data_IF_253313524296
#
_entry.id   IF_253313524296
#
_cell.length_a   1.000
_cell.length_b   1.000
_cell.length_c   1.000
_cell.angle_alpha   90.00
_cell.angle_beta   90.00
_cell.angle_gamma   90.00
#
_symmetry.space_group_name_H-M   'P 1'
#
loop_
_entity.id
_entity.type
_entity.pdbx_description
1 polymer ?
#
# COMPACT_ATOMS: atom_id res chain seq x y z
N UNK A 1 35.30 -15.34 -4.38
CA UNK A 1 35.91 -16.07 -5.04
C UNK A 1 35.36 -17.01 -6.05
N UNK A 2 34.73 -16.76 -7.48
CA UNK A 2 34.19 -17.85 -8.16
C UNK A 2 35.25 -18.04 -9.23
N UNK A 3 34.95 -19.60 -9.30
CA UNK A 3 35.54 -20.35 -10.34
C UNK A 3 34.61 -20.98 -11.46
N UNK A 4 35.39 -21.15 -12.36
CA UNK A 4 34.63 -21.61 -13.94
C UNK A 4 35.42 -22.68 -14.12
N UNK A 5 35.00 -23.97 -14.17
CA UNK A 5 35.55 -24.98 -14.36
C UNK A 5 34.64 -25.81 -15.60
N UNK A 6 35.38 -25.86 -16.77
CA UNK A 6 35.00 -26.92 -18.30
C UNK A 6 36.04 -27.98 -18.65
N UNK A 7 34.82 -28.63 -18.61
CA UNK A 7 35.73 -30.07 -18.95
C UNK A 7 35.48 -30.48 -20.26
N UNK A 8 35.82 -31.35 -21.26
CA UNK A 8 35.49 -31.20 -22.60
C UNK A 8 34.96 -33.09 -22.57
N UNK A 9 34.84 -33.88 -21.51
CA UNK A 9 34.32 -34.93 -21.38
C UNK A 9 32.90 -34.69 -20.25
N UNK A 10 31.89 -35.14 -20.57
CA UNK A 10 31.07 -35.16 -19.59
C UNK A 10 31.57 -36.68 -18.46
N UNK A 11 31.03 -36.33 -17.47
CA UNK A 11 31.39 -37.32 -16.37
C UNK A 11 31.58 -36.75 -15.02
N UNK A 12 31.81 -37.63 -13.99
CA UNK A 12 31.98 -38.08 -13.04
C UNK A 12 33.37 -37.18 -12.69
N UNK A 13 33.93 -36.32 -12.23
CA UNK A 13 35.06 -35.33 -12.45
C UNK A 13 35.68 -34.95 -10.84
N UNK A 14 36.85 -35.55 -10.04
CA UNK A 14 37.29 -35.48 -8.62
C UNK A 14 38.27 -34.90 -8.78
N UNK A 15 38.49 -33.60 -8.23
CA UNK A 15 39.19 -32.27 -7.98
C UNK A 15 40.17 -32.12 -6.35
N UNK A 16 41.33 -32.03 -6.47
CA UNK A 16 41.76 -31.50 -4.94
C UNK A 16 41.77 -29.89 -5.16
N UNK A 17 40.63 -29.73 -4.24
CA UNK A 17 40.62 -28.11 -3.60
C UNK A 17 41.76 -27.64 -2.97
N UNK A 18 42.58 -26.82 -2.72
CA UNK A 18 43.80 -25.94 -1.76
C UNK A 18 43.38 -24.41 -1.81
N UNK A 19 43.05 -23.93 -0.77
CA UNK A 19 42.54 -22.83 -0.77
C UNK A 19 43.71 -21.90 0.18
N UNK A 20 44.22 -21.34 -0.44
CA UNK A 20 45.73 -20.60 0.17
C UNK A 20 45.18 -18.58 0.01
N UNK A 21 45.57 -18.76 1.81
CA UNK A 21 44.62 -17.14 2.07
C UNK A 21 46.32 -16.57 2.33
N UNK A 22 46.29 -15.25 1.99
CA UNK A 22 47.34 -14.52 1.94
C UNK A 22 46.89 -12.95 2.70
N UNK A 23 47.01 -12.68 3.26
CA UNK A 23 46.33 -11.65 4.69
C UNK A 23 46.94 -10.23 4.33
N UNK A 24 48.36 -10.21 4.23
CA UNK A 24 48.93 -9.00 4.12
C UNK A 24 50.30 -9.26 2.88
N UNK A 25 50.82 -8.77 2.31
CA UNK A 25 51.81 -8.76 1.34
C UNK A 25 53.16 -9.02 2.27
N UNK A 26 53.60 -9.75 1.99
CA UNK A 26 54.96 -10.19 3.25
C UNK A 26 54.72 -11.30 4.42
N UNK A 27 53.24 -11.75 4.48
CA UNK A 27 52.81 -12.32 5.82
C UNK A 27 52.67 -13.86 5.17
N UNK A 28 52.38 -14.90 6.06
CA UNK A 28 53.03 -16.22 6.18
C UNK A 28 51.64 -16.61 5.62
N UNK A 29 51.52 -17.73 4.27
CA UNK A 29 50.23 -18.24 3.59
C UNK A 29 50.33 -19.28 4.40
N UNK A 30 48.56 -18.99 4.88
CA UNK A 30 47.77 -19.91 5.10
C UNK A 30 47.07 -20.76 4.59
N UNK A 31 47.25 -21.82 4.03
CA UNK A 31 46.61 -23.36 3.31
C UNK A 31 46.24 -23.79 4.03
N UNK A 32 44.34 -24.30 3.63
CA UNK A 32 43.77 -25.35 4.18
C UNK A 32 43.93 -26.81 3.38
N UNK A 33 43.91 -27.24 4.57
CA UNK A 33 44.13 -29.02 4.15
C UNK A 33 42.80 -29.20 2.61
N UNK A 34 43.87 -30.21 1.80
CA UNK A 34 43.32 -29.95 0.28
C UNK A 34 42.12 -31.16 0.24
N UNK A 35 41.15 -30.68 0.04
CA UNK A 35 39.74 -30.97 0.22
C UNK A 35 39.72 -31.95 -1.30
N UNK A 36 39.05 -33.00 -1.78
CA UNK A 36 38.63 -34.08 -2.53
C UNK A 36 37.00 -33.08 -2.92
N UNK A 37 36.59 -32.61 -4.06
CA UNK A 37 35.75 -32.33 -4.52
C UNK A 37 34.59 -32.86 -5.73
N UNK A 38 33.91 -33.84 -6.16
CA UNK A 38 33.36 -34.68 -7.15
C UNK A 38 32.29 -33.33 -7.56
N UNK A 39 32.41 -33.24 -9.16
CA UNK A 39 31.37 -32.79 -9.62
C UNK A 39 31.00 -33.84 -10.88
N UNK A 40 30.18 -33.05 -11.33
CA UNK A 40 28.77 -34.03 -12.68
C UNK A 40 29.17 -33.15 -14.12
N UNK A 41 30.34 -33.31 -14.87
CA UNK A 41 29.65 -32.31 -16.01
C UNK A 41 28.48 -32.99 -17.05
N UNK A 42 27.63 -31.90 -17.31
CA UNK A 42 27.20 -32.86 -18.48
C UNK A 42 27.02 -32.37 -19.99
N UNK A 43 26.92 -33.17 -20.57
CA UNK A 43 27.11 -33.38 -22.13
C UNK A 43 25.89 -32.39 -23.11
N UNK A 44 26.04 -30.67 -22.78
CA UNK A 44 24.46 -30.15 -23.27
C UNK A 44 25.45 -28.71 -23.75
N UNK A 45 24.66 -28.56 -25.04
CA UNK A 45 24.58 -27.06 -25.76
C UNK A 45 24.26 -25.86 -24.87
N UNK A 46 24.79 -25.23 -23.51
CA UNK A 46 24.22 -24.16 -23.21
C UNK A 46 23.94 -24.44 -21.54
N UNK A 47 23.93 -25.30 -21.08
CA UNK A 47 23.96 -25.69 -19.12
C UNK A 47 24.90 -26.50 -18.91
N UNK A 48 25.81 -25.12 -17.94
CA UNK A 48 26.59 -25.41 -16.92
C UNK A 48 26.20 -26.91 -15.93
N UNK A 49 27.11 -27.71 -15.27
CA UNK A 49 27.06 -28.40 -14.53
C UNK A 49 27.12 -27.78 -13.09
N UNK A 50 25.55 -27.68 -12.53
CA UNK A 50 26.05 -27.66 -10.52
C UNK A 50 26.94 -28.49 -9.58
N UNK A 51 27.45 -27.62 -8.89
CA UNK A 51 28.27 -28.14 -8.02
C UNK A 51 27.03 -28.83 -6.96
N UNK A 52 26.73 -30.63 -6.51
CA UNK A 52 26.07 -30.89 -5.65
C UNK A 52 26.65 -31.90 -4.55
N UNK A 53 26.72 -31.01 -3.14
CA UNK A 53 27.79 -32.10 -2.58
C UNK A 53 26.97 -32.95 -1.72
N UNK A 54 28.12 -34.21 -1.23
CA UNK A 54 27.33 -34.99 -0.71
C UNK A 54 26.89 -34.85 1.14
N UNK A 55 27.37 -33.57 1.24
CA UNK A 55 26.57 -33.50 2.92
C UNK A 55 25.82 -31.77 2.57
N UNK A 56 25.41 -31.61 3.71
CA UNK A 56 24.47 -30.39 3.68
C UNK A 56 24.98 -29.31 3.34
N UNK A 57 24.49 -28.24 2.11
CA UNK A 57 25.32 -27.20 2.08
C UNK A 57 25.16 -26.35 3.17
N UNK A 58 26.07 -25.02 2.91
CA UNK A 58 25.89 -23.75 4.45
C UNK A 58 24.85 -23.30 3.77
N UNK A 59 24.54 -22.42 4.61
CA UNK A 59 23.06 -21.74 4.39
C UNK A 59 23.55 -20.28 4.00
N UNK A 60 24.98 -19.92 4.58
CA UNK A 60 25.40 -18.63 3.84
C UNK A 60 27.04 -19.02 3.92
N UNK A 61 27.74 -18.13 2.91
CA UNK A 61 29.24 -17.78 2.96
C UNK A 61 29.86 -16.67 3.96
N UNK A 62 28.76 -16.05 4.79
CA UNK A 62 29.26 -15.12 5.21
C UNK A 62 28.75 -13.82 4.45
N UNK A 63 28.54 -13.52 3.48
CA UNK A 63 27.53 -12.45 2.35
C UNK A 63 26.30 -12.43 2.89
N UNK A 64 25.49 -13.69 3.04
CA UNK A 64 23.96 -13.50 2.83
C UNK A 64 23.38 -13.55 1.69
N UNK A 65 21.87 -14.17 1.52
CA UNK A 65 21.61 -13.90 0.32
C UNK A 65 20.40 -12.76 0.28
N UNK A 66 19.54 -12.26 -0.49
CA UNK A 66 18.59 -11.35 -0.11
C UNK A 66 17.40 -11.78 -0.30
N UNK A 67 16.65 -11.11 0.93
CA UNK A 67 15.31 -11.57 1.30
C UNK A 67 14.09 -10.91 0.38
N UNK A 68 13.17 -11.77 -0.25
CA UNK A 68 12.11 -10.69 -0.43
C UNK A 68 10.86 -11.20 -0.30
N UNK A 69 9.54 -10.45 0.92
CA UNK A 69 9.07 -10.84 1.42
C UNK A 69 7.23 -9.96 0.77
N UNK A 70 7.01 -10.91 0.16
CA UNK A 70 5.20 -10.23 -0.08
C UNK A 70 3.92 -10.58 0.42
N UNK A 71 3.52 -9.85 1.33
CA UNK A 71 1.88 -10.17 2.04
C UNK A 71 0.48 -9.70 1.30
N UNK A 72 -0.15 -10.52 1.42
CA UNK A 72 -1.53 -9.35 1.47
C UNK A 72 -2.34 -9.88 2.75
N UNK A 73 -2.86 -9.11 3.53
CA UNK A 73 -3.65 -9.31 4.64
C UNK A 73 -5.34 -8.97 4.75
N UNK A 74 -6.04 -9.97 4.52
CA UNK A 74 -7.50 -9.58 4.53
C UNK A 74 -8.53 -9.51 5.97
N UNK A 75 -8.96 -8.37 6.23
CA UNK A 75 -9.78 -7.89 7.67
C UNK A 75 -11.10 -8.04 6.93
N UNK A 76 -12.45 -8.94 7.34
CA UNK A 76 -13.37 -9.20 6.91
C UNK A 76 -14.04 -9.58 8.53
N UNK A 77 -15.41 -9.56 8.08
CA UNK A 77 -16.54 -10.11 9.16
C UNK A 77 -17.19 -11.15 8.66
N UNK A 78 -17.08 -12.46 9.44
CA UNK A 78 -17.84 -13.40 9.87
C UNK A 78 -18.87 -14.00 10.72
N UNK A 79 -19.98 -14.23 10.64
CA UNK A 79 -20.76 -14.02 11.54
C UNK A 79 -20.67 -13.75 12.84
N UNK A 80 -20.16 -12.26 12.76
CA UNK A 80 -20.03 -11.47 13.81
C UNK A 80 -18.59 -11.12 14.61
N UNK A 81 -17.92 -11.98 14.29
CA UNK A 81 -16.02 -12.64 14.84
C UNK A 81 -14.86 -11.48 13.50
N UNK A 82 -14.03 -10.89 14.09
CA UNK A 82 -13.45 -10.43 12.87
C UNK A 82 -12.30 -11.62 12.87
N UNK A 83 -12.34 -12.08 11.13
CA UNK A 83 -11.09 -12.39 10.41
C UNK A 83 -10.34 -11.63 9.77
N UNK A 84 -8.92 -11.93 10.16
CA UNK A 84 -8.10 -11.72 9.09
C UNK A 84 -7.16 -12.87 8.82
N UNK A 85 -7.38 -12.94 7.65
CA UNK A 85 -6.83 -13.77 6.39
C UNK A 85 -5.29 -12.81 6.03
N UNK A 86 -4.45 -13.65 5.99
CA UNK A 86 -3.13 -13.36 5.64
C UNK A 86 -2.55 -14.40 4.46
N UNK A 87 -1.85 -14.18 3.33
CA UNK A 87 -1.03 -14.72 2.76
C UNK A 87 0.34 -13.94 2.56
N UNK A 88 1.32 -14.32 2.67
CA UNK A 88 2.70 -14.27 3.08
C UNK A 88 3.74 -15.39 2.14
N UNK A 89 4.18 -14.47 0.93
CA UNK A 89 5.30 -15.10 0.01
C UNK A 89 6.68 -15.01 0.25
N UNK A 90 7.76 -15.67 0.63
CA UNK A 90 8.94 -15.60 0.75
C UNK A 90 9.87 -16.16 -0.15
N UNK A 91 10.37 -15.01 -1.12
CA UNK A 91 10.79 -15.22 -2.16
C UNK A 91 12.47 -15.44 -1.48
N UNK A 92 13.20 -16.86 -1.95
CA UNK A 92 14.83 -17.06 -1.43
C UNK A 92 15.80 -16.85 -2.58
N UNK A 93 16.81 -16.45 -2.69
CA UNK A 93 17.87 -16.37 -3.80
C UNK A 93 18.70 -16.73 -3.26
N UNK A 94 19.67 -17.10 -4.28
CA UNK A 94 21.69 -17.41 -4.00
C UNK A 94 21.67 -18.75 -3.05
N UNK A 95 22.15 -18.80 -2.33
CA UNK A 95 23.09 -19.91 -1.72
C UNK A 95 21.65 -20.53 -0.49
N UNK A 96 20.69 -19.38 -0.18
CA UNK A 96 19.18 -20.04 0.64
C UNK A 96 18.64 -21.01 -0.30
N UNK A 97 18.28 -20.43 -1.79
CA UNK A 97 17.69 -21.18 -2.67
C UNK A 97 17.97 -22.75 -2.60
N UNK A 98 19.36 -22.59 -2.94
CA UNK A 98 20.16 -23.94 -2.83
C UNK A 98 20.28 -24.72 -2.09
N UNK A 99 20.49 -24.25 -0.60
CA UNK A 99 19.93 -24.97 0.10
C UNK A 99 18.56 -25.43 0.29
N UNK A 100 17.41 -24.64 0.51
CA UNK A 100 15.98 -25.55 0.23
C UNK A 100 16.10 -26.34 -0.84
N UNK A 101 16.50 -26.13 -1.62
CA UNK A 101 16.24 -27.03 -2.94
C UNK A 101 17.02 -28.68 -2.63
N UNK A 102 18.19 -28.49 -2.47
CA UNK A 102 19.06 -29.79 -1.93
C UNK A 102 18.42 -30.35 -0.74
N UNK A 103 17.64 -29.53 0.36
CA UNK A 103 16.74 -29.79 1.35
C UNK A 103 15.32 -30.89 0.89
N UNK A 104 15.37 -30.76 -0.14
CA UNK A 104 14.04 -30.99 -0.37
C UNK A 104 14.13 -32.32 -1.16
N UNK A 105 15.24 -32.65 -1.94
CA UNK A 105 16.14 -33.66 -2.63
C UNK A 105 16.87 -34.80 -1.54
N UNK A 106 16.46 -34.18 -0.36
CA UNK A 106 17.08 -35.18 0.52
C UNK A 106 15.75 -35.06 1.43
N UNK A 107 14.41 -34.68 1.69
CA UNK A 107 13.53 -34.89 2.44
C UNK A 107 12.98 -36.83 2.81
N UNK A 108 12.97 -36.59 4.18
CA UNK A 108 12.82 -38.02 4.74
C UNK A 108 14.20 -38.63 4.96
N UNK A 109 15.13 -37.99 4.37
CA UNK A 109 16.68 -39.39 5.00
C UNK A 109 16.61 -39.46 6.51
N UNK A 110 17.23 -40.17 7.31
CA UNK A 110 17.86 -40.63 8.09
C UNK A 110 18.88 -40.37 8.59
N UNK A 111 19.97 -39.71 7.40
CA UNK A 111 21.12 -39.09 7.78
C UNK A 111 21.66 -38.38 9.22
N UNK A 112 22.04 -38.75 9.83
CA UNK A 112 22.10 -37.90 11.11
C UNK A 112 23.27 -36.80 11.06
N UNK A 113 23.73 -36.49 9.83
CA UNK A 113 25.07 -35.09 9.40
C UNK A 113 24.25 -33.82 8.82
N UNK A 114 22.75 -34.45 8.60
CA UNK A 114 21.62 -33.17 8.25
C UNK A 114 21.13 -32.53 9.70
N UNK A 115 21.53 -31.58 9.40
CA UNK A 115 20.31 -30.40 10.34
C UNK A 115 18.98 -30.90 11.06
N UNK A 116 18.65 -30.27 12.09
CA UNK A 116 17.75 -30.87 12.65
C UNK A 116 16.25 -30.33 12.06
N UNK A 117 16.58 -29.56 11.46
CA UNK A 117 15.52 -28.79 10.08
C UNK A 117 15.16 -29.60 9.12
N UNK A 118 15.92 -30.15 8.75
CA UNK A 118 15.37 -31.06 7.21
C UNK A 118 15.36 -32.04 7.75
N UNK A 119 16.10 -32.61 9.23
CA UNK A 119 15.56 -34.24 9.55
C UNK A 119 14.23 -34.39 10.03
N UNK A 120 13.19 -33.27 10.45
CA UNK A 120 12.28 -33.00 11.04
C UNK A 120 10.96 -33.74 10.04
N UNK A 121 11.58 -33.37 8.94
CA UNK A 121 10.44 -33.76 7.82
C UNK A 121 10.57 -35.69 7.65
N UNK A 122 9.62 -36.01 7.24
CA UNK A 122 9.42 -37.32 7.20
C UNK A 122 9.56 -37.84 5.92
N UNK A 123 9.80 -39.16 5.30
CA UNK A 123 9.85 -39.21 3.70
C UNK A 123 8.51 -39.44 3.31
N UNK A 124 7.29 -39.54 4.05
CA UNK A 124 6.04 -40.15 3.68
C UNK A 124 5.89 -41.17 2.55
N UNK A 125 5.53 -40.40 1.22
CA UNK A 125 5.46 -41.26 -0.34
C UNK A 125 7.07 -41.44 -0.83
N UNK A 126 7.36 -40.18 -0.60
CA UNK A 126 9.36 -40.00 -1.26
C UNK A 126 9.83 -41.32 -1.15
N UNK A 127 10.15 -42.35 -2.25
CA UNK A 127 10.82 -43.14 -2.15
C UNK A 127 12.76 -42.94 -1.82
N UNK A 128 13.46 -43.96 -2.32
CA UNK A 128 14.73 -43.87 -2.53
C UNK A 128 15.50 -43.66 -3.99
N UNK A 129 14.49 -43.63 -4.89
CA UNK A 129 14.94 -43.37 -5.98
C UNK A 129 14.59 -41.69 -6.46
N UNK A 130 13.71 -41.39 -5.61
CA UNK A 130 13.58 -39.98 -5.75
C UNK A 130 14.42 -39.16 -4.95
N UNK A 131 14.70 -39.55 -3.77
CA UNK A 131 16.14 -38.99 -3.25
C UNK A 131 17.40 -38.91 -4.06
N UNK A 132 18.33 -37.64 -3.86
CA UNK A 132 19.05 -37.49 -4.38
C UNK A 132 19.39 -37.39 -5.69
N UNK A 133 18.22 -37.49 -6.52
CA UNK A 133 18.55 -37.45 -8.05
C UNK A 133 19.06 -35.88 -8.61
N UNK A 134 19.08 -34.78 -7.51
CA UNK A 134 19.51 -33.57 -7.99
C UNK A 134 18.04 -32.44 -8.67
N UNK A 135 16.85 -33.48 -8.88
CA UNK A 135 15.71 -33.19 -9.91
C UNK A 135 14.77 -32.74 -8.03
N UNK A 136 14.07 -31.89 -8.22
CA UNK A 136 12.67 -31.76 -7.08
C UNK A 136 11.76 -32.68 -7.80
N UNK A 137 11.48 -33.64 -7.33
CA UNK A 137 10.02 -34.51 -7.89
C UNK A 137 8.94 -33.91 -7.36
N UNK A 138 7.85 -33.96 -7.75
CA UNK A 138 6.55 -33.43 -7.81
C UNK A 138 6.17 -34.17 -6.35
N UNK A 139 6.16 -35.99 -6.00
CA UNK A 139 6.15 -36.01 -4.61
C UNK A 139 6.78 -35.38 -3.70
N UNK A 140 8.09 -35.00 -3.39
CA UNK A 140 8.87 -34.17 -2.53
C UNK A 140 8.47 -32.72 -2.17
N UNK A 141 7.72 -31.94 -3.08
CA UNK A 141 7.10 -30.86 -3.25
C UNK A 141 5.70 -31.35 -2.47
N UNK A 142 5.16 -32.18 -2.44
CA UNK A 142 3.82 -32.15 -2.41
C UNK A 142 3.93 -32.94 -0.64
N UNK A 143 5.20 -33.42 -0.71
CA UNK A 143 5.00 -33.88 0.81
C UNK A 143 5.84 -32.83 1.78
N UNK A 144 6.49 -32.28 1.02
CA UNK A 144 7.25 -30.37 1.96
C UNK A 144 6.08 -29.80 2.25
N UNK A 145 5.07 -29.48 1.25
CA UNK A 145 3.78 -28.62 1.34
C UNK A 145 2.91 -29.13 2.79
N UNK A 146 2.54 -30.52 2.98
CA UNK A 146 2.05 -31.18 3.72
C UNK A 146 2.31 -30.82 5.31
N UNK A 147 3.53 -31.33 5.28
CA UNK A 147 4.49 -31.77 6.79
C UNK A 147 4.54 -30.21 7.21
N UNK A 148 4.82 -29.11 6.31
CA UNK A 148 5.16 -27.57 6.58
C UNK A 148 3.98 -27.03 7.18
N UNK A 149 2.78 -27.60 7.08
CA UNK A 149 1.37 -27.25 7.54
C UNK A 149 1.73 -27.12 9.55
N UNK A 150 2.54 -28.45 9.64
CA UNK A 150 2.81 -28.11 11.26
C UNK A 150 4.37 -27.92 11.32
N UNK A 151 5.10 -27.94 10.53
CA UNK A 151 6.70 -27.50 11.11
C UNK A 151 6.96 -26.41 10.53
N UNK A 152 6.26 -25.63 9.79
CA UNK A 152 6.28 -24.18 9.41
C UNK A 152 6.96 -23.27 10.58
N UNK A 153 6.36 -23.00 11.93
CA UNK A 153 6.75 -22.51 12.98
C UNK A 153 8.72 -22.93 13.58
N UNK A 154 8.81 -24.26 13.30
CA UNK A 154 10.54 -24.92 13.52
C UNK A 154 11.18 -24.58 12.24
N UNK A 155 10.91 -24.38 10.89
CA UNK A 155 11.25 -24.56 9.77
C UNK A 155 11.78 -22.63 9.19
N UNK A 156 11.04 -22.14 9.62
CA UNK A 156 11.17 -20.47 9.69
C UNK A 156 11.95 -20.44 10.67
N UNK A 157 12.19 -20.73 11.87
CA UNK A 157 12.74 -20.22 13.24
C UNK A 157 14.70 -20.51 12.82
N UNK A 158 14.37 -21.65 12.43
CA UNK A 158 15.50 -22.67 12.61
C UNK A 158 16.51 -23.15 11.32
N UNK A 159 15.71 -23.12 10.22
CA UNK A 159 16.27 -23.04 8.80
C UNK A 159 16.18 -21.69 8.51
N UNK A 160 15.23 -20.91 8.36
CA UNK A 160 15.69 -19.54 7.74
C UNK A 160 15.57 -18.65 8.81
N UNK A 161 15.92 -18.13 9.60
CA UNK A 161 15.83 -17.49 10.65
C UNK A 161 15.21 -16.38 10.82
N UNK A 162 14.16 -16.54 10.48
CA UNK A 162 12.79 -15.86 10.51
C UNK A 162 12.05 -16.37 11.70
N UNK A 163 11.19 -15.36 12.34
CA UNK A 163 10.09 -15.22 13.40
C UNK A 163 8.70 -15.32 12.95
N UNK A 164 8.72 -16.42 13.04
CA UNK A 164 7.16 -16.69 12.59
C UNK A 164 6.19 -16.08 12.89
N UNK A 165 5.98 -15.91 14.19
CA UNK A 165 4.77 -15.73 14.80
C UNK A 165 4.74 -13.55 14.67
N UNK A 166 6.08 -13.28 14.64
CA UNK A 166 6.07 -11.93 13.71
C UNK A 166 5.97 -11.61 12.49
N UNK A 167 5.88 -12.80 11.54
CA UNK A 167 5.70 -12.35 10.26
C UNK A 167 3.78 -12.86 9.34
N UNK A 168 3.67 -14.07 9.92
CA UNK A 168 2.59 -14.41 9.42
C UNK A 168 1.60 -14.59 10.61
N UNK A 169 1.57 -13.97 12.14
CA UNK A 169 0.86 -13.87 12.75
C UNK A 169 0.95 -15.35 14.29
N UNK A 170 0.32 -15.27 14.96
CA UNK A 170 0.33 -16.65 16.44
C UNK A 170 -0.27 -17.35 15.51
N UNK A 171 0.79 -18.68 15.45
CA UNK A 171 0.59 -19.93 15.36
C UNK A 171 -0.79 -20.83 16.01
N UNK A 172 -0.74 -20.29 17.16
CA UNK A 172 -1.73 -20.72 17.91
C UNK A 172 -3.16 -20.37 17.84
N UNK A 173 -3.34 -19.27 17.47
CA UNK A 173 -5.05 -19.23 16.91
C UNK A 173 -4.96 -18.97 15.49
N UNK A 174 -4.51 -20.06 14.98
CA UNK A 174 -4.70 -20.35 13.65
C UNK A 174 -5.69 -21.40 13.15
N UNK A 175 -7.15 -20.93 13.13
CA UNK A 175 -8.03 -21.68 12.37
C UNK A 175 -7.36 -22.58 11.36
N UNK A 176 -6.71 -22.34 10.22
CA UNK A 176 -6.24 -22.93 9.02
C UNK A 176 -5.07 -22.24 8.36
N UNK A 177 -3.92 -22.90 8.10
CA UNK A 177 -2.47 -22.63 8.15
C UNK A 177 -2.59 -23.75 6.58
N UNK A 178 -1.87 -23.42 5.39
CA UNK A 178 -1.72 -23.51 4.28
C UNK A 178 -0.42 -23.47 3.57
N UNK A 179 0.48 -24.31 3.00
CA UNK A 179 1.47 -23.72 2.49
C UNK A 179 2.01 -24.16 1.02
N UNK A 180 2.48 -23.53 0.21
CA UNK A 180 2.52 -24.13 -1.15
C UNK A 180 4.35 -23.82 -1.59
N UNK A 181 4.73 -24.39 -2.34
CA UNK A 181 6.14 -23.84 -3.35
C UNK A 181 6.08 -23.95 -4.17
N UNK A 182 6.43 -22.45 -4.70
CA UNK A 182 7.25 -22.63 -6.26
C UNK A 182 8.57 -22.65 -6.52
N UNK A 183 8.68 -23.43 -7.57
CA UNK A 183 10.13 -23.48 -8.10
C UNK A 183 10.29 -22.82 -9.12
N UNK A 184 9.47 -21.62 -9.41
CA UNK A 184 9.71 -20.92 -10.93
C UNK A 184 9.77 -21.80 -12.07
N UNK A 185 9.64 -22.81 -12.32
CA UNK A 185 9.77 -23.63 -13.53
C UNK A 185 10.80 -24.42 -13.50
N UNK A 186 12.00 -24.03 -12.56
CA UNK A 186 13.33 -25.11 -12.40
C UNK A 186 13.21 -25.58 -11.36
N UNK A 187 13.05 -27.39 -11.86
CA UNK A 187 13.23 -28.50 -11.18
C UNK A 187 15.07 -28.51 -10.17
N UNK A 188 15.79 -28.41 -11.49
CA UNK A 188 17.01 -28.83 -10.76
C UNK A 188 17.81 -27.86 -9.19
N UNK A 189 18.05 -28.89 -8.56
CA UNK A 189 19.42 -28.27 -7.67
C UNK A 189 19.93 -27.54 -7.69
N UNK A 190 19.88 -26.15 -7.89
CA UNK A 190 20.63 -25.09 -8.23
C UNK A 190 20.29 -23.55 -7.11
N UNK A 191 20.97 -22.70 -7.53
CA UNK A 191 20.87 -21.25 -6.70
C UNK A 191 19.42 -20.20 -7.50
N UNK A 192 18.67 -20.99 -8.33
CA UNK A 192 17.25 -20.49 -9.12
C UNK A 192 16.11 -20.27 -7.68
N UNK A 193 15.92 -19.44 -7.97
CA UNK A 193 14.69 -18.38 -7.11
C UNK A 193 13.86 -19.55 -6.42
N UNK A 194 12.92 -19.58 -5.24
CA UNK A 194 11.96 -19.80 -4.82
C UNK A 194 11.41 -19.55 -4.06
N UNK A 195 10.04 -20.23 -4.11
CA UNK A 195 9.15 -18.88 -2.94
C UNK A 195 8.01 -19.67 -2.36
N UNK A 196 8.22 -19.80 -1.01
CA UNK A 196 7.37 -20.44 -0.21
C UNK A 196 6.19 -19.15 0.06
N UNK A 197 4.55 -19.77 0.16
CA UNK A 197 3.87 -18.96 -0.01
C UNK A 197 3.07 -19.74 1.24
N UNK A 198 2.58 -19.24 2.48
CA UNK A 198 1.98 -19.16 3.77
C UNK A 198 0.62 -18.96 3.71
N UNK A 199 -0.24 -19.24 4.12
CA UNK A 199 -2.04 -18.90 4.02
C UNK A 199 -2.13 -19.17 5.37
N UNK A 200 -2.55 -18.21 6.37
CA UNK A 200 -3.27 -18.49 7.38
C UNK A 200 -4.54 -17.85 7.58
N UNK A 201 -5.27 -17.99 8.50
CA UNK A 201 -6.61 -17.48 8.73
C UNK A 201 -6.67 -17.50 10.47
N UNK A 202 -7.15 -16.80 10.96
CA UNK A 202 -6.97 -16.39 12.19
C UNK A 202 -8.20 -15.09 12.57
N UNK A 203 -8.90 -15.68 14.05
CA UNK A 203 -10.16 -14.87 14.48
C UNK A 203 -9.04 -13.83 15.26
N UNK A 204 -9.82 -12.40 15.00
CA UNK A 204 -8.89 -11.03 16.01
C UNK A 204 -9.56 -10.61 16.63
N UNK A 205 -9.26 -10.05 17.84
CA UNK A 205 -10.37 -9.17 19.29
C UNK A 205 -10.68 -7.93 18.40
N UNK A 206 -11.92 -7.55 18.50
CA UNK A 206 -12.32 -6.50 17.95
C UNK A 206 -12.16 -5.29 19.26
N UNK A 207 -11.72 -3.99 18.28
CA UNK A 207 -11.43 -2.94 18.69
C UNK A 207 -9.78 -2.61 19.76
N UNK A 208 -9.09 -4.03 19.75
CA UNK A 208 -7.48 -4.31 20.34
C UNK A 208 -6.81 -3.65 19.45
N UNK A 209 -5.89 -3.19 20.14
CA UNK A 209 -4.71 -2.91 19.20
C UNK A 209 -4.10 -4.66 18.95
N UNK A 210 -3.78 -4.95 17.73
CA UNK A 210 -2.76 -6.10 17.72
C UNK A 210 -1.74 -5.52 16.66
N UNK A 211 -0.65 -6.33 16.74
CA UNK A 211 0.44 -6.88 16.23
C UNK A 211 0.67 -7.46 14.68
N UNK A 212 0.43 -6.25 13.47
CA UNK A 212 0.11 -6.82 11.99
C UNK A 212 1.57 -7.51 11.80
N UNK A 213 2.58 -6.83 11.71
CA UNK A 213 3.94 -8.34 11.29
C UNK A 213 5.12 -6.76 12.07
N UNK A 214 5.93 -7.53 12.45
CA UNK A 214 7.52 -6.88 13.34
C UNK A 214 8.11 -6.86 13.12
N UNK A 215 9.93 -6.67 13.56
CA UNK A 215 10.65 -7.11 13.16
C UNK A 215 11.07 -8.95 13.28
N UNK A 216 11.31 -9.12 11.99
CA UNK A 216 10.83 -11.16 12.03
C UNK A 216 11.90 -12.11 11.66
N UNK A 217 13.14 -10.42 11.29
CA UNK A 217 14.70 -11.33 10.92
C UNK A 217 15.10 -11.59 11.82
N UNK A 218 15.75 -13.09 12.60
CA UNK A 218 16.90 -12.70 13.84
C UNK A 218 18.27 -12.74 12.98
N UNK A 219 18.53 -11.81 14.07
CA UNK A 219 20.16 -11.01 13.72
C UNK A 219 21.20 -12.46 14.31
N UNK A 220 22.34 -12.53 13.43
CA UNK A 220 22.64 -13.47 13.73
C UNK A 220 24.60 -13.03 13.54
N UNK A 221 25.71 -13.72 14.22
CA UNK A 221 26.85 -13.57 13.52
C UNK A 221 27.22 -13.55 12.50
N UNK A 222 26.98 -14.68 11.71
CA UNK A 222 27.09 -15.01 9.91
C UNK A 222 25.60 -14.69 9.55
N UNK A 223 25.28 -13.63 8.95
CA UNK A 223 24.24 -13.51 8.57
C UNK A 223 23.02 -14.68 7.28
N UNK A 224 22.07 -14.94 7.43
CA UNK A 224 21.51 -15.81 6.23
C UNK A 224 21.36 -14.72 5.61
N UNK A 225 20.57 -13.55 5.57
CA UNK A 225 20.15 -12.23 4.62
C UNK A 225 21.56 -11.23 4.70
N UNK A 226 21.61 -10.69 3.34
CA UNK A 226 22.40 -9.95 3.22
C UNK A 226 20.79 -8.32 3.44
N UNK A 227 20.16 -8.37 2.61
CA UNK A 227 18.94 -7.50 2.54
C UNK A 227 18.01 -8.15 2.36
N UNK A 228 17.17 -7.50 2.64
CA UNK A 228 15.36 -7.49 2.78
C UNK A 228 14.60 -6.68 2.09
N UNK A 229 13.42 -6.71 1.47
CA UNK A 229 13.02 -6.05 0.76
C UNK A 229 11.68 -6.57 1.38
N UNK A 230 10.28 -5.96 1.27
CA UNK A 230 9.01 -6.31 1.99
C UNK A 230 7.56 -5.63 0.82
N UNK A 231 6.77 -6.04 0.50
CA UNK A 231 5.73 -5.80 0.09
C UNK A 231 4.31 -5.93 0.82
N UNK A 232 3.64 -5.32 1.79
CA UNK A 232 2.72 -5.81 2.36
C UNK A 232 1.52 -5.24 1.74
N UNK A 233 -0.11 -5.77 1.48
CA UNK A 233 -0.96 -5.20 1.47
C UNK A 233 -2.13 -5.33 2.24
N UNK A 234 -2.86 -4.61 2.55
CA UNK A 234 -3.87 -4.71 3.91
C UNK A 234 -4.88 -4.24 3.49
N UNK A 235 -6.23 -4.96 3.18
CA UNK A 235 -6.94 -4.38 2.62
C UNK A 235 -8.36 -4.80 3.97
N UNK A 236 -9.48 -3.92 3.74
CA UNK A 236 -10.53 -3.88 4.91
C UNK A 236 -12.10 -4.33 4.00
N UNK A 237 -12.72 -4.93 4.33
CA UNK A 237 -14.62 -4.58 4.01
C UNK A 237 -14.88 -3.12 3.91
N UNK A 238 -16.41 -2.86 3.41
CA UNK A 238 -16.58 -1.24 3.56
C UNK A 238 -17.18 -1.67 5.30
N UNK A 239 -17.32 -2.29 6.18
CA UNK A 239 -17.85 -2.93 7.37
C UNK A 239 -17.37 -2.75 8.53
N UNK A 240 -15.45 -3.34 7.87
CA UNK A 240 -14.37 -3.05 9.03
C UNK A 240 -13.44 -2.01 8.43
N UNK A 241 -12.53 -2.25 9.65
CA UNK A 241 -11.37 -1.13 9.74
C UNK A 241 -10.37 -1.53 10.64
N UNK A 242 -9.11 -1.10 10.22
CA UNK A 242 -8.38 -1.08 10.72
C UNK A 242 -7.76 0.34 11.36
N UNK A 243 -8.49 0.79 12.58
CA UNK A 243 -7.48 1.76 13.38
C UNK A 243 -6.55 2.30 13.98
N UNK A 244 -6.06 3.49 13.67
CA UNK A 244 -4.45 3.87 14.21
C UNK A 244 -3.90 2.60 13.69
N UNK A 245 -3.24 2.40 12.06
CA UNK A 245 -2.87 1.76 11.10
C UNK A 245 -1.76 2.54 11.38
N UNK A 246 -0.34 2.21 11.85
CA UNK A 246 0.92 2.90 11.94
C UNK A 246 2.28 2.01 11.97
N UNK A 247 3.54 2.26 11.12
CA UNK A 247 4.53 1.35 11.01
C UNK A 247 5.28 2.04 12.05
N UNK A 248 5.76 2.92 12.75
CA UNK A 248 6.46 3.54 14.00
C UNK A 248 7.22 4.07 13.44
N UNK A 249 8.25 4.65 13.89
CA UNK A 249 9.30 5.65 13.08
C UNK A 249 10.23 4.64 12.48
N UNK A 250 10.14 3.95 11.36
CA UNK A 250 11.44 2.90 10.46
C UNK A 250 11.92 3.76 9.37
N UNK A 251 12.69 3.46 9.04
CA UNK A 251 13.86 4.64 8.46
C UNK A 251 14.01 3.52 6.86
N UNK A 252 13.42 3.93 5.92
CA UNK A 252 13.22 2.90 4.93
C UNK A 252 11.45 2.59 4.50
N UNK A 253 11.00 2.60 5.31
CA UNK A 253 9.60 1.67 4.79
C UNK A 253 8.46 3.03 5.00
N UNK A 254 7.92 2.94 3.80
CA UNK A 254 6.78 3.69 3.37
C UNK A 254 4.96 3.21 3.29
N UNK A 255 4.52 3.74 4.44
CA UNK A 255 3.19 3.07 4.25
C UNK A 255 1.94 4.01 3.80
N UNK A 256 1.55 4.15 2.91
CA UNK A 256 0.36 4.49 1.94
C UNK A 256 -1.24 4.12 2.31
N UNK A 257 -2.19 4.76 3.21
CA UNK A 257 -3.21 4.05 3.63
C UNK A 257 -4.21 5.18 2.82
N UNK A 258 -5.53 4.17 2.47
CA UNK A 258 -6.14 5.22 1.15
C UNK A 258 -7.93 4.15 1.78
N UNK A 259 -8.77 5.14 1.76
CA UNK A 259 -9.91 4.78 2.20
C UNK A 259 -10.72 4.75 1.31
N UNK A 260 -11.38 3.60 0.58
CA UNK A 260 -12.75 3.31 -0.71
C UNK A 260 -14.23 3.39 0.56
N UNK A 261 -15.06 3.48 -0.29
CA UNK A 261 -16.65 3.23 -0.02
C UNK A 261 -16.52 1.64 0.38
N UNK A 262 -15.94 0.77 -0.26
CA UNK A 262 -16.09 -0.70 0.25
C UNK A 262 -15.21 -1.16 0.67
N UNK A 263 -13.85 -0.90 1.62
CA UNK A 263 -13.19 -1.45 1.98
C UNK A 263 -12.18 0.10 2.63
N UNK A 264 -11.14 -0.55 3.39
CA UNK A 264 -9.58 0.38 3.65
C UNK A 264 -8.70 -0.55 2.33
N UNK A 265 -7.42 0.05 2.05
CA UNK A 265 -6.38 -0.35 1.43
C UNK A 265 -4.86 0.09 2.04
N UNK A 266 -4.04 -0.52 2.76
CA UNK A 266 -3.09 -0.11 3.01
C UNK A 266 -2.00 -0.63 2.44
N UNK A 267 -0.82 0.07 1.89
CA UNK A 267 0.29 -0.52 1.08
C UNK A 267 1.63 -0.41 2.22
N UNK A 268 2.46 -0.96 2.49
CA UNK A 268 3.48 -0.72 3.37
C UNK A 268 5.03 -1.46 2.00
N UNK A 269 5.88 -0.43 1.87
CA UNK A 269 7.07 -1.00 1.06
C UNK A 269 8.00 -0.56 1.60
N UNK A 270 8.89 -1.65 1.47
CA UNK A 270 10.22 -0.63 1.38
C UNK A 270 11.50 -2.16 1.00
N UNK A 271 12.52 -1.27 0.34
CA UNK A 271 13.82 -2.10 -0.84
C UNK A 271 15.40 -1.61 0.37
N UNK A 272 15.77 -2.85 0.30
CA UNK A 272 16.99 -3.09 0.05
C UNK A 272 17.37 -2.16 2.03
N UNK A 273 16.55 -3.13 2.46
CA UNK A 273 16.60 -3.26 4.62
C UNK A 273 17.60 -3.08 4.91
N UNK A 274 18.26 -2.68 6.01
CA UNK A 274 18.96 -3.40 6.57
C UNK A 274 18.35 -4.69 7.61
N UNK A 275 18.94 -5.87 8.25
CA UNK A 275 18.50 -6.98 9.26
C UNK A 275 18.29 -6.41 10.62
N UNK A 276 19.06 -5.52 10.76
CA UNK A 276 18.94 -4.83 12.44
C UNK A 276 17.61 -3.92 12.21
N UNK A 277 17.26 -3.55 11.34
CA UNK A 277 15.58 -2.50 11.38
C UNK A 277 15.25 -3.07 12.19
N UNK A 278 14.55 -2.00 12.98
CA UNK A 278 13.20 -2.45 14.16
C UNK A 278 11.77 -1.85 13.67
N UNK A 279 10.93 -2.63 13.55
CA UNK A 279 9.81 -1.94 12.93
C UNK A 279 8.71 -2.47 13.75
N UNK A 280 7.30 -2.05 13.94
CA UNK A 280 5.77 -2.73 14.35
C UNK A 280 4.94 -1.48 13.77
N UNK A 281 4.43 -2.68 12.62
CA UNK A 281 2.72 -2.74 11.89
C UNK A 281 1.85 -2.79 13.10
N UNK A 282 1.25 -1.85 13.35
CA UNK A 282 -0.26 -2.34 14.27
C UNK A 282 -1.15 -1.73 13.80
N UNK A 283 -2.22 -2.17 14.11
CA UNK A 283 -3.75 -1.68 14.02
C UNK A 283 -4.49 -2.29 15.20
N UNK A 284 -6.09 -1.20 15.16
CA UNK A 284 -6.92 -2.21 15.83
C UNK A 284 -8.03 -2.36 14.52
N UNK A 285 -8.47 -3.66 14.71
CA UNK A 285 -9.40 -4.47 13.71
C UNK A 285 -10.79 -3.77 14.63
N UNK A 286 -11.61 -3.38 13.68
CA UNK A 286 -12.90 -2.97 14.20
C UNK A 286 -14.10 -3.79 13.33
N UNK A 287 -15.00 -3.89 13.80
CA UNK A 287 -16.67 -3.71 13.22
C UNK A 287 -17.21 -2.61 13.94
N UNK A 288 -16.71 -1.74 14.41
CA UNK A 288 -17.28 -0.60 14.99
C UNK A 288 -18.08 0.49 13.85
N UNK A 289 -18.96 0.97 13.83
CA UNK A 289 -20.08 1.41 13.03
C UNK A 289 -19.26 2.95 12.55
N UNK A 290 -18.74 3.54 13.59
CA UNK A 290 -18.34 4.93 13.91
C UNK A 290 -16.96 5.03 12.61
N UNK A 291 -16.52 3.49 13.08
CA UNK A 291 -15.08 3.54 12.12
C UNK A 291 -15.13 2.53 10.38
N UNK A 292 -15.94 2.04 10.24
CA UNK A 292 -16.61 1.24 9.31
C UNK A 292 -16.41 2.05 7.70
N UNK A 293 -15.75 2.48 6.86
CA UNK A 293 -15.97 3.00 5.66
C UNK A 293 -17.14 3.58 4.63
N UNK A 294 -18.04 2.40 4.55
CA UNK A 294 -19.08 2.50 3.98
C UNK A 294 -20.32 3.76 5.10
N UNK A 295 -20.26 3.18 6.34
CA UNK A 295 -21.32 3.61 7.76
C UNK A 295 -20.83 5.52 7.67
N UNK A 296 -19.50 5.40 7.61
CA UNK A 296 -18.56 7.06 7.87
C UNK A 296 -18.72 7.50 6.37
N UNK A 297 -18.77 7.04 5.13
CA UNK A 297 -19.45 7.80 3.93
C UNK A 297 -20.57 8.24 3.94
N UNK A 298 -21.41 7.59 4.44
CA UNK A 298 -23.27 7.66 4.42
C UNK A 298 -23.36 8.28 5.16
N UNK A 299 -22.67 8.48 6.08
CA UNK A 299 -23.09 9.50 7.72
C UNK A 299 -22.71 10.85 7.12
N UNK A 300 -21.23 11.12 6.27
CA UNK A 300 -20.36 12.06 5.89
C UNK A 300 -21.78 12.73 4.83
N UNK A 301 -22.07 12.24 3.79
CA UNK A 301 -23.32 12.32 3.16
C UNK A 301 -24.61 12.62 3.26
N UNK A 302 -24.93 12.18 5.09
CA UNK A 302 -26.47 12.60 5.27
C UNK A 302 -26.13 14.17 5.87
N UNK A 303 -25.11 14.36 6.39
CA UNK A 303 -24.35 15.49 7.20
C UNK A 303 -24.56 16.75 6.56
N UNK A 304 -24.05 16.37 4.90
CA UNK A 304 -23.54 17.40 4.04
C UNK A 304 -24.90 17.06 3.13
N UNK A 305 -25.77 16.50 3.28
CA UNK A 305 -26.77 16.51 2.08
C UNK A 305 -28.02 17.69 3.24
N UNK A 306 -28.06 17.30 4.85
CA UNK A 306 -28.43 17.61 5.22
C UNK A 306 -28.18 19.53 5.07
N UNK A 307 -27.41 19.64 5.32
CA UNK A 307 -26.52 21.17 5.80
C UNK A 307 -26.76 21.45 3.89
N UNK A 308 -26.84 21.17 3.16
CA UNK A 308 -27.33 21.84 1.89
C UNK A 308 -28.58 22.08 1.47
N UNK A 309 -29.92 20.94 1.91
CA UNK A 309 -31.08 20.96 2.25
C UNK A 309 -31.31 22.01 3.29
N UNK A 310 -31.07 22.52 4.24
CA UNK A 310 -30.98 23.31 5.16
C UNK A 310 -30.68 24.77 4.41
N UNK A 311 -29.13 25.29 4.09
CA UNK A 311 -29.20 25.90 3.57
C UNK A 311 -29.58 26.35 2.37
N UNK A 312 -30.04 25.54 0.82
CA UNK A 312 -31.14 26.07 0.14
C UNK A 312 -32.54 26.26 0.84
N UNK A 313 -32.70 25.60 1.66
CA UNK A 313 -34.61 25.95 1.91
C UNK A 313 -34.54 27.65 2.63
N UNK A 314 -33.14 27.84 3.63
CA UNK A 314 -33.04 29.06 3.99
C UNK A 314 -32.72 30.27 2.85
N UNK A 315 -32.09 29.80 2.02
CA UNK A 315 -31.68 30.53 1.01
C UNK A 315 -32.62 31.36 -0.36
N UNK A 316 -34.27 30.55 -0.44
CA UNK A 316 -34.97 30.25 -1.02
C UNK A 316 -35.35 32.33 -2.13
N UNK A 317 -35.08 32.89 -1.29
CA UNK A 317 -35.05 34.00 -1.10
C UNK A 317 -33.96 35.27 -1.30
N UNK A 318 -32.64 34.76 -1.08
CA UNK A 318 -31.62 35.24 -1.35
C UNK A 318 -30.62 34.64 -2.23
N UNK A 319 -29.18 35.50 -2.70
CA UNK A 319 -28.30 34.96 -3.59
C UNK A 319 -27.87 33.53 -3.04
N UNK A 320 -28.02 33.17 -4.14
CA UNK A 320 -27.04 31.66 -3.96
C UNK A 320 -25.63 31.42 -4.36
N UNK A 321 -24.98 32.27 -5.14
CA UNK A 321 -23.66 32.18 -5.27
C UNK A 321 -22.71 31.50 -4.45
N UNK A 322 -22.04 32.02 -3.52
CA UNK A 322 -21.39 32.49 -2.69
C UNK A 322 -21.65 31.04 -1.40
N UNK A 323 -22.93 30.26 -1.20
CA UNK A 323 -22.90 29.19 -0.51
C UNK A 323 -22.99 27.93 -1.65
N UNK A 324 -23.20 28.03 -3.08
CA UNK A 324 -23.05 27.05 -3.84
C UNK A 324 -21.74 26.53 -3.99
N UNK A 325 -21.00 28.19 -4.08
CA UNK A 325 -19.16 27.77 -4.40
C UNK A 325 -18.78 27.20 -2.85
N UNK A 326 -18.86 27.32 -1.78
CA UNK A 326 -18.61 27.06 -0.01
C UNK A 326 -19.41 25.55 -0.13
N UNK A 327 -20.29 25.18 -0.79
CA UNK A 327 -20.69 24.03 -0.65
C UNK A 327 -19.74 22.78 -1.80
N UNK A 328 -19.46 23.22 -2.63
CA UNK A 328 -18.41 22.42 -3.53
C UNK A 328 -17.11 22.40 -3.08
N UNK A 329 -16.83 23.52 -2.90
CA UNK A 329 -15.44 23.38 -1.97
C UNK A 329 -15.29 22.59 -1.00
N UNK A 330 -16.14 23.26 0.68
CA UNK A 330 -16.02 22.02 1.06
C UNK A 330 -16.34 20.43 1.20
N UNK A 331 -17.07 20.50 0.60
CA UNK A 331 -17.44 18.73 -0.05
C UNK A 331 -16.34 17.78 -0.61
N UNK A 332 -15.81 18.59 -1.14
CA UNK A 332 -14.35 18.19 -1.94
C UNK A 332 -13.11 17.77 -0.83
N UNK A 333 -12.91 18.80 -0.08
CA UNK A 333 -11.96 18.32 1.18
C UNK A 333 -12.33 17.42 2.13
N UNK A 334 -14.08 17.90 2.32
CA UNK A 334 -14.60 16.23 3.27
C UNK A 334 -14.06 14.97 2.37
N UNK A 335 -14.33 14.50 1.26
CA UNK A 335 -14.59 13.90 0.82
C UNK A 335 -12.83 13.60 0.20
N UNK A 336 -12.21 14.17 0.13
CA UNK A 336 -10.94 13.62 0.15
C UNK A 336 -9.70 13.50 1.28
N UNK A 337 -10.39 14.11 2.64
CA UNK A 337 -10.35 13.74 3.77
C UNK A 337 -10.45 12.28 3.78
N UNK A 338 -11.93 11.88 3.72
CA UNK A 338 -12.44 10.74 3.81
C UNK A 338 -11.29 9.68 2.53
N UNK A 339 -11.15 9.89 1.73
CA UNK A 339 -10.42 9.01 0.48
C UNK A 339 -8.48 8.81 1.09
N UNK A 340 -8.47 9.73 1.85
CA UNK A 340 -6.93 9.98 2.17
C UNK A 340 -6.27 9.31 3.88
N UNK A 341 -7.94 8.64 4.52
CA UNK A 341 -8.12 7.77 5.21
C UNK A 341 -8.02 8.52 6.81
N UNK A 342 -8.06 9.48 6.98
CA UNK A 342 -8.22 10.60 7.74
C UNK A 342 -9.43 10.06 9.35
N UNK A 343 -8.94 10.15 10.16
CA UNK A 343 -9.45 9.03 11.20
C UNK A 343 -11.09 9.77 11.53
N UNK A 344 -11.82 8.70 11.26
CA UNK A 344 -13.58 9.01 11.12
C UNK A 344 -14.28 10.12 11.66
N UNK A 345 -13.45 10.18 12.82
CA UNK A 345 -13.69 11.50 13.63
C UNK A 345 -13.93 13.24 13.02
N UNK A 346 -12.68 12.99 12.54
CA UNK A 346 -12.50 14.30 11.89
C UNK A 346 -12.92 14.80 10.99
N UNK A 347 -13.63 13.09 9.79
CA UNK A 347 -14.46 13.58 8.81
C UNK A 347 -15.81 13.62 9.47
N UNK A 348 -16.80 13.48 9.84
CA UNK A 348 -17.58 13.22 10.83
C UNK A 348 -17.48 14.90 10.95
N UNK A 349 -16.82 15.23 11.46
CA UNK A 349 -16.53 16.49 12.43
C UNK A 349 -16.18 17.62 11.18
N UNK A 350 -15.68 17.65 10.34
CA UNK A 350 -15.27 18.61 9.31
C UNK A 350 -16.44 18.66 8.16
N UNK A 351 -17.08 17.60 8.08
CA UNK A 351 -18.73 17.78 8.01
C UNK A 351 -19.84 18.27 8.59
N UNK A 352 -20.13 18.20 9.71
CA UNK A 352 -20.64 18.73 10.46
C UNK A 352 -20.23 20.59 10.65
N UNK A 353 -18.83 20.44 10.64
CA UNK A 353 -18.50 22.00 11.05
C UNK A 353 -18.92 22.55 9.65
N UNK A 354 -18.74 22.02 8.65
CA UNK A 354 -19.24 22.62 6.60
C UNK A 354 -20.78 22.89 6.88
N UNK A 355 -21.52 22.01 7.35
CA UNK A 355 -23.01 22.03 7.57
C UNK A 355 -23.48 23.22 7.89
N UNK A 356 -22.44 23.30 8.99
CA UNK A 356 -23.18 24.44 9.74
C UNK A 356 -22.53 26.14 9.58
N UNK A 357 -21.33 25.95 8.40
CA UNK A 357 -20.87 27.21 7.86
C UNK A 357 -21.65 27.41 6.76
N UNK A 358 -22.87 26.76 6.10
CA UNK A 358 -23.46 26.93 4.97
C UNK A 358 -24.65 27.59 5.61
N UNK A 359 -25.10 27.19 6.99
CA UNK A 359 -26.45 27.54 7.45
C UNK A 359 -26.03 29.09 7.82
N UNK A 360 -25.07 29.21 8.01
CA UNK A 360 -24.44 30.96 8.59
C UNK A 360 -24.60 31.58 7.35
N UNK A 361 -24.32 30.86 6.40
CA UNK A 361 -23.96 31.81 5.02
C UNK A 361 -25.26 31.79 4.33
N UNK A 362 -26.15 30.66 4.32
CA UNK A 362 -27.38 31.51 3.51
C UNK A 362 -28.26 32.37 4.91
N UNK A 363 -27.77 32.15 5.95
CA UNK A 363 -28.65 33.42 6.84
C UNK A 363 -28.34 34.47 6.37
N UNK A 364 -26.74 34.67 6.76
CA UNK A 364 -25.94 35.75 5.88
C UNK A 364 -26.23 36.53 4.31
N UNK A 365 -26.78 35.78 3.83
CA UNK A 365 -26.34 36.23 1.98
C UNK A 365 -27.80 37.32 1.82
N UNK A 366 -27.47 38.24 1.06
CA UNK A 366 -28.32 39.20 0.98
C UNK A 366 -29.93 38.51 0.00
N UNK A 367 -30.91 39.39 0.39
CA UNK A 367 -31.44 39.04 -0.28
C UNK A 367 -31.82 39.74 -1.69
N UNK A 368 -32.29 38.66 -2.80
CA UNK A 368 -32.53 39.19 -3.86
C UNK A 368 -33.29 40.04 -3.83
N UNK A 369 -33.09 40.89 -4.26
CA UNK A 369 -33.67 42.66 -4.48
C UNK A 369 -34.13 42.39 -6.14
N UNK A 370 -36.17 41.32 -6.25
CA UNK A 370 -36.17 41.36 -7.31
C UNK A 370 -36.83 42.80 -7.99
N UNK A 371 -35.87 43.41 -8.36
CA UNK A 371 -35.66 44.33 -9.04
C UNK A 371 -36.72 43.91 -10.40
N UNK A 372 -38.09 44.25 -10.31
CA UNK A 372 -38.93 44.18 -11.47
C UNK A 372 -37.96 44.31 -12.34
N UNK A 373 -37.97 44.03 -13.72
CA UNK A 373 -37.42 44.42 -14.65
C UNK A 373 -38.54 45.05 -15.66
N UNK A 374 -39.06 45.88 -15.48
CA UNK A 374 -40.41 47.21 -15.93
C UNK A 374 -39.85 48.27 -15.43
N UNK A 375 -38.62 48.66 -16.05
CA UNK A 375 -38.28 50.18 -16.53
C UNK A 375 -37.21 49.93 -17.38
N UNK A 376 -38.02 50.24 -18.26
CA UNK A 376 -37.30 50.86 -20.08
C UNK A 376 -36.23 52.00 -19.03
N UNK A 377 -35.06 52.21 -20.18
CA UNK A 377 -33.53 53.01 -19.69
C UNK A 377 -34.39 54.76 -19.45
N UNK A 378 -35.89 54.83 -19.63
CA UNK A 378 -36.26 56.40 -19.05
C UNK A 378 -36.40 56.69 -17.67
N UNK A 379 -36.56 56.33 -17.44
CA UNK A 379 -37.27 56.33 -15.56
C UNK A 379 -35.78 56.63 -14.55
N UNK A 380 -34.86 56.15 -14.99
CA UNK A 380 -33.62 56.31 -13.95
C UNK A 380 -33.04 57.77 -14.05
N UNK A 381 -33.46 59.03 -14.38
CA UNK A 381 -33.37 59.85 -14.48
C UNK A 381 -34.67 61.23 -13.86
N UNK A 382 -35.09 60.34 -12.54
CA UNK A 382 -36.09 61.26 -12.13
C UNK A 382 -35.29 61.50 -10.42
N UNK A 383 -34.60 62.62 -10.59
CA UNK A 383 -33.54 62.79 -9.23
C UNK A 383 -32.51 63.79 -9.38
N UNK A 384 -32.01 63.94 -10.68
CA UNK A 384 -30.62 64.66 -10.84
C UNK A 384 -31.38 66.32 -10.98
N UNK A 385 -30.88 67.43 -10.83
CA UNK A 385 -30.98 68.95 -11.23
C UNK A 385 -30.41 68.58 -12.24
N UNK A 386 -31.14 68.37 -13.34
CA UNK A 386 -30.78 68.83 -15.10
C UNK A 386 -30.49 70.43 -14.93
N UNK A 387 -29.57 70.93 -15.19
CA UNK A 387 -29.28 72.51 -15.98
C UNK A 387 -30.53 72.53 -16.82
N UNK A 388 -31.21 74.23 -16.33
CA UNK A 388 -31.85 74.73 -16.68
C UNK A 388 -31.79 75.80 -17.64
N UNK A 389 -32.61 75.94 -18.85
CA UNK A 389 -32.78 76.90 -19.71
C UNK A 389 -33.80 77.63 -19.72
N UNK A 390 -34.53 78.75 -19.95
CA UNK A 390 -35.47 79.57 -20.20
C UNK A 390 -35.49 79.79 -21.91
N UNK A 391 -36.53 79.62 -22.26
CA UNK A 391 -36.66 79.23 -24.03
C UNK A 391 -36.47 81.33 -24.39
N UNK A 392 -36.27 81.77 -25.38
CA UNK A 392 -36.18 83.19 -25.53
C UNK A 392 -37.13 83.05 -26.35
N UNK A 393 -38.09 82.75 -27.03
CA UNK A 393 -39.41 82.65 -27.82
C UNK A 393 -40.57 83.04 -26.29
N UNK A 394 -40.83 82.01 -25.92
CA UNK A 394 -41.90 81.67 -24.40
C UNK A 394 -41.52 81.87 -23.39
N UNK A 395 -40.52 82.02 -22.72
CA UNK A 395 -39.97 82.31 -20.97
C UNK A 395 -39.97 80.71 -20.69
N UNK A 396 -40.74 79.51 -21.13
CA UNK A 396 -40.59 78.19 -20.76
C UNK A 396 -39.14 78.01 -20.23
N UNK A 397 -39.01 77.43 -19.00
CA UNK A 397 -37.85 77.12 -18.68
C UNK A 397 -37.84 75.37 -18.91
N UNK A 398 -36.51 75.00 -19.29
CA UNK A 398 -36.12 73.49 -20.17
C UNK A 398 -35.31 72.92 -19.73
N UNK A 399 -35.63 71.75 -19.28
CA UNK A 399 -34.19 71.32 -19.15
C UNK A 399 -32.57 70.24 -19.74
N UNK A 400 -31.78 70.80 -19.63
CA UNK A 400 -30.73 70.07 -20.91
C UNK A 400 -30.40 68.82 -20.55
N UNK A 401 -30.93 67.86 -21.60
CA UNK A 401 -30.25 66.03 -20.98
C UNK A 401 -29.22 65.86 -21.03
N UNK A 402 -28.22 66.60 -22.00
CA UNK A 402 -27.07 66.07 -22.93
C UNK A 402 -25.54 67.31 -22.11
N UNK A 403 -24.87 66.81 -22.07
CA UNK A 403 -23.28 68.37 -22.52
C UNK A 403 -22.44 67.70 -23.56
N UNK A 404 -22.86 67.18 -24.29
CA UNK A 404 -22.87 66.95 -25.91
C UNK A 404 -23.46 68.51 -26.22
N UNK A 405 -22.50 68.72 -27.15
CA UNK A 405 -22.71 70.04 -28.32
C UNK A 405 -22.49 70.18 -30.04
N UNK A 406 -23.36 70.62 -30.75
CA UNK A 406 -24.03 71.44 -30.51
C UNK A 406 -25.28 70.05 -30.20
N UNK A 407 -26.40 70.50 -29.73
CA UNK A 407 -27.24 69.53 -28.89
C UNK A 407 -28.86 70.56 -29.43
N UNK A 408 -29.53 69.78 -30.47
CA UNK A 408 -30.89 70.14 -30.75
C UNK A 408 -31.97 69.72 -29.50
N UNK A 409 -32.56 70.33 -29.22
CA UNK A 409 -33.55 70.19 -28.38
C UNK A 409 -35.30 71.25 -29.07
N UNK A 410 -36.64 70.71 -28.35
CA UNK A 410 -37.40 71.44 -28.69
C UNK A 410 -38.24 71.60 -26.97
N UNK A 411 -38.52 72.78 -27.60
CA UNK A 411 -38.77 74.03 -26.34
C UNK A 411 -40.57 72.96 -26.31
N UNK A 412 -40.52 73.10 -24.85
CA UNK A 412 -42.05 72.38 -23.94
C UNK A 412 -43.32 73.33 -23.91
N UNK A 413 -42.91 74.23 -24.09
CA UNK A 413 -44.24 75.67 -24.70
C UNK A 413 -44.13 75.91 -25.27
N UNK A 414 -43.91 75.88 -26.73
CA UNK A 414 -43.55 76.66 -27.83
C UNK A 414 -43.40 76.11 -28.94
N UNK A 415 -43.02 74.37 -29.19
CA UNK A 415 -42.86 73.76 -30.32
C UNK A 415 -41.35 73.70 -31.01
N UNK A 416 -41.02 74.86 -30.45
CA UNK A 416 -39.85 75.24 -31.54
C UNK A 416 -38.61 74.77 -31.30
N UNK A 417 -37.95 74.43 -32.13
CA UNK A 417 -36.34 73.75 -32.40
C UNK A 417 -35.35 75.22 -31.48
N UNK A 418 -34.85 74.65 -30.94
CA UNK A 418 -33.58 74.99 -29.91
C UNK A 418 -31.93 74.37 -30.60
N UNK A 419 -31.26 75.30 -30.36
CA UNK A 419 -30.19 74.75 -31.19
C UNK A 419 -28.85 75.46 -29.94
N UNK A 420 -28.53 74.27 -28.74
CA UNK A 420 -27.48 74.93 -27.81
C UNK A 420 -26.61 74.40 -28.36
N UNK A 421 -25.49 75.51 -28.70
CA UNK A 421 -23.70 75.92 -29.49
C UNK A 421 -23.19 75.49 -27.67
N UNK A 422 -21.59 75.28 -27.59
CA UNK A 422 -21.40 75.07 -26.41
C UNK A 422 -20.24 76.21 -26.10
#
# INVERSE_FOLDING_TARGET
>A
MTWTYTDDEPGERTMLLEVTLRLQTGAALITSESREITFITESGEGGGGTYYPSEEPVRTTGAGSSLFVVGSMELSQDRGELILERETSITLDGEMSFWMRWSLDHLGSEDLALSPTIRSFRAGGVGDEERESRMIESVERQEFEQQMGKLHVSFLSNGLGLKPDELIGDSGDFDTVGVSLDLHGEERVDTHPLTVTIRSRERVPDGTLVDLVRDFIVVQPVPFWSDWSIDLTLETSGLTSLVGLDVGDAEGLNLNHRRMPMGEMAVLSGEELDQGLTFELVAAPTSAPLYAPLLVLLGTLVILGGGFATGWRVSRQRRRALLMTEVVLLSIIVVAMFLFAYPSVFVLGAAGSSAFIWAVSAFVSPRTSRKRASTSPASAMKGVPLPTFACPACGTVNDVPSHERPLRIVCQGCNRGITIQG
#
